data_IF_322894107408
#
_entry.id   IF_322894107408
#
_cell.length_a   1.000
_cell.length_b   1.000
_cell.length_c   1.000
_cell.angle_alpha   90.00
_cell.angle_beta   90.00
_cell.angle_gamma   90.00
#
_symmetry.space_group_name_H-M   'P 1'
#
loop_
_entity.id
_entity.type
_entity.pdbx_description
1 polymer ?
#
# COMPACT_ATOMS: atom_id res chain seq x y z
N UNK A 1 -38.95 29.73 -11.42
CA UNK A 1 -38.56 28.35 -11.73
C UNK A 1 -37.67 27.94 -12.85
N UNK A 2 -36.27 28.17 -12.68
CA UNK A 2 -35.84 28.11 -13.71
C UNK A 2 -34.20 26.64 -13.62
N UNK A 3 -34.44 26.00 -14.24
CA UNK A 3 -33.61 24.98 -14.10
C UNK A 3 -32.50 25.03 -14.34
N UNK A 4 -31.27 23.97 -13.78
CA UNK A 4 -29.99 24.27 -13.78
C UNK A 4 -29.30 23.01 -14.86
N UNK A 5 -29.10 23.71 -15.45
CA UNK A 5 -28.43 21.96 -16.22
C UNK A 5 -26.77 22.22 -16.12
N UNK A 6 -26.33 21.01 -16.59
CA UNK A 6 -25.44 20.09 -16.05
C UNK A 6 -23.52 21.04 -16.54
N UNK A 7 -22.93 20.95 -15.39
CA UNK A 7 -22.01 21.20 -15.70
C UNK A 7 -21.04 19.71 -16.34
N UNK A 8 -20.54 19.78 -17.80
CA UNK A 8 -19.58 18.82 -18.33
C UNK A 8 -18.24 19.81 -18.21
N UNK A 9 -17.19 18.35 -17.73
CA UNK A 9 -15.65 18.71 -18.45
C UNK A 9 -14.97 19.22 -19.01
N UNK A 10 -14.39 20.37 -18.89
CA UNK A 10 -13.25 20.85 -19.89
C UNK A 10 -12.39 21.87 -19.00
N UNK A 11 -10.97 21.32 -18.25
CA UNK A 11 -10.30 22.33 -17.51
C UNK A 11 -8.62 22.08 -17.83
N UNK A 12 -8.10 22.21 -18.89
CA UNK A 12 -6.95 21.65 -19.31
C UNK A 12 -6.40 22.82 -20.40
N UNK A 13 -5.32 23.09 -19.68
CA UNK A 13 -4.35 24.10 -20.53
C UNK A 13 -4.75 25.48 -21.25
N UNK A 14 -4.69 26.50 -20.49
CA UNK A 14 -4.10 27.56 -21.20
C UNK A 14 -3.62 29.11 -20.07
N UNK A 15 -2.50 28.95 -19.98
CA UNK A 15 -2.02 30.12 -19.06
C UNK A 15 -0.50 30.49 -19.55
N UNK A 16 -0.16 30.97 -20.66
CA UNK A 16 0.77 31.86 -21.42
C UNK A 16 0.59 33.28 -22.31
N UNK A 17 1.04 33.93 -21.39
CA UNK A 17 0.86 35.07 -22.05
C UNK A 17 -0.51 35.58 -21.28
N UNK A 18 0.22 36.94 -19.77
CA UNK A 18 -0.50 38.30 -20.04
C UNK A 18 0.24 38.88 -18.56
N UNK A 19 0.68 39.84 -18.36
CA UNK A 19 1.17 40.87 -18.61
C UNK A 19 1.34 41.24 -16.91
N UNK A 20 2.10 42.42 -16.79
CA UNK A 20 1.81 42.99 -15.69
C UNK A 20 1.01 44.15 -15.45
N UNK A 21 0.26 43.29 -14.10
CA UNK A 21 -0.37 44.36 -12.91
C UNK A 21 -1.36 43.90 -12.54
N UNK A 22 -0.98 43.12 -11.02
CA UNK A 22 -2.28 43.27 -10.27
C UNK A 22 -1.52 42.62 -9.01
N UNK A 23 -1.00 43.73 -8.22
CA UNK A 23 -0.30 43.52 -6.93
C UNK A 23 -2.07 43.49 -6.27
N UNK A 24 -2.53 42.24 -5.56
CA UNK A 24 -3.43 42.56 -4.50
C UNK A 24 -3.92 40.54 -4.37
N UNK A 25 -3.88 39.93 -3.59
CA UNK A 25 -4.00 38.76 -2.74
C UNK A 25 -3.52 37.51 -3.49
N UNK A 26 -2.31 36.89 -4.08
CA UNK A 26 -2.14 35.69 -3.54
C UNK A 26 -1.84 35.40 -2.13
N UNK A 27 -2.69 34.87 -1.51
CA UNK A 27 -2.73 34.07 -0.78
C UNK A 27 -1.82 32.24 -1.22
N UNK A 28 -0.92 32.19 0.01
CA UNK A 28 -0.20 31.07 -0.42
C UNK A 28 -1.06 30.39 -0.88
N UNK A 29 -0.96 29.10 -1.62
CA UNK A 29 -1.09 28.18 -2.21
C UNK A 29 -0.73 26.67 -0.99
N UNK A 30 -0.26 27.20 0.32
CA UNK A 30 0.66 26.66 1.36
C UNK A 30 -0.33 25.99 2.17
N UNK A 31 -2.26 26.51 2.29
CA UNK A 31 -3.00 26.03 3.23
C UNK A 31 -4.12 24.52 2.60
N UNK A 32 -3.02 23.59 1.84
CA UNK A 32 -4.30 22.86 1.52
C UNK A 32 -3.03 21.66 1.50
N UNK A 33 -2.07 21.22 1.82
CA UNK A 33 -1.45 20.13 1.80
C UNK A 33 -1.09 19.18 3.37
N UNK A 34 -1.11 20.35 4.66
CA UNK A 34 -1.44 19.77 5.57
C UNK A 34 -2.51 18.43 5.90
N UNK A 35 -3.93 19.33 5.16
CA UNK A 35 -4.65 18.46 5.62
C UNK A 35 -5.05 16.98 4.65
N UNK A 36 -4.14 16.48 3.83
CA UNK A 36 -3.94 15.34 3.31
C UNK A 36 -2.81 14.37 4.17
N UNK A 37 -2.11 15.01 4.61
CA UNK A 37 -0.11 14.42 5.39
C UNK A 37 -0.57 14.08 6.78
N UNK A 38 -2.07 14.41 7.55
CA UNK A 38 -1.42 14.11 8.85
C UNK A 38 -2.92 12.81 8.77
N UNK A 39 -1.64 11.10 9.31
CA UNK A 39 -2.70 10.06 9.38
C UNK A 39 -3.00 10.20 10.85
N UNK A 40 -4.43 9.83 10.90
CA UNK A 40 -5.38 10.39 11.77
C UNK A 40 -4.04 9.39 13.43
N UNK A 41 -4.08 10.01 14.58
CA UNK A 41 -3.62 9.69 15.80
C UNK A 41 -4.45 8.28 15.75
N UNK A 42 -3.66 7.50 15.17
CA UNK A 42 -4.38 6.15 15.62
C UNK A 42 -4.57 5.70 17.18
N UNK A 43 -5.91 5.74 18.07
CA UNK A 43 -5.37 5.43 19.17
C UNK A 43 -4.66 4.24 19.71
N UNK A 44 -4.85 3.30 18.64
CA UNK A 44 -4.26 1.82 19.05
C UNK A 44 -3.24 1.84 18.53
N UNK A 45 -2.04 0.86 18.31
CA UNK A 45 -0.83 0.24 17.41
C UNK A 45 -0.69 0.90 16.32
N UNK A 46 0.22 1.07 15.94
CA UNK A 46 0.72 1.53 14.39
C UNK A 46 1.46 0.30 13.99
N UNK A 47 0.89 -0.55 12.90
CA UNK A 47 1.29 -1.98 12.33
C UNK A 47 1.75 -1.64 10.75
N UNK A 48 2.79 -2.73 10.25
CA UNK A 48 3.30 -2.82 9.15
C UNK A 48 3.13 -4.32 8.93
N UNK A 49 2.41 -4.85 7.96
CA UNK A 49 2.48 -6.08 7.12
C UNK A 49 3.51 -6.00 5.74
N UNK A 50 4.60 -6.44 5.47
CA UNK A 50 5.71 -6.48 4.08
C UNK A 50 5.11 -7.74 3.73
N UNK A 51 4.54 -8.10 2.94
CA UNK A 51 4.01 -9.28 1.82
C UNK A 51 5.19 -9.15 0.98
N UNK A 52 6.26 -10.53 1.03
CA UNK A 52 6.92 -10.20 -0.32
C UNK A 52 7.93 -9.04 0.23
N UNK A 53 8.39 -9.33 1.16
CA UNK A 53 9.76 -8.09 2.08
C UNK A 53 10.76 -8.14 1.09
N UNK A 54 10.96 -9.03 0.57
CA UNK A 54 12.35 -9.23 -0.23
C UNK A 54 13.62 -9.51 0.62
N UNK A 55 14.89 -10.07 -0.37
CA UNK A 55 16.06 -10.27 0.14
C UNK A 55 16.54 -8.75 -0.72
N UNK A 56 17.28 -7.94 0.26
CA UNK A 56 17.45 -6.61 -0.38
C UNK A 56 18.42 -7.42 -0.86
N UNK A 57 19.21 -6.88 -2.21
CA UNK A 57 20.15 -7.74 -3.17
C UNK A 57 21.47 -7.72 -2.30
N UNK A 58 22.31 -9.08 -2.10
CA UNK A 58 23.38 -9.50 -1.68
C UNK A 58 24.34 -8.20 -1.16
N UNK A 59 24.39 -7.57 -0.81
CA UNK A 59 25.60 -7.37 -0.28
C UNK A 59 25.21 -5.38 -0.42
N UNK A 60 24.45 -5.19 -0.51
CA UNK A 60 23.71 -3.64 -0.13
C UNK A 60 22.66 -3.70 0.69
N UNK A 61 23.05 -3.33 2.12
CA UNK A 61 22.30 -2.86 2.81
C UNK A 61 21.27 -1.72 2.37
N UNK A 62 19.90 -1.84 2.72
CA UNK A 62 18.95 -0.43 2.24
C UNK A 62 18.15 -0.40 1.38
N UNK A 63 17.71 -2.02 0.31
CA UNK A 63 17.05 -1.68 -0.75
C UNK A 63 15.21 -3.33 -0.27
N UNK A 64 15.46 -2.92 0.50
CA UNK A 64 14.22 -4.06 1.04
C UNK A 64 13.09 -2.76 0.69
N UNK A 65 11.34 -3.59 0.44
CA UNK A 65 10.19 -2.81 0.70
C UNK A 65 10.21 -2.18 1.98
N UNK A 66 10.68 -3.13 2.96
CA UNK A 66 10.25 -2.11 4.36
C UNK A 66 11.39 -1.40 4.96
N UNK A 67 13.04 -1.71 4.13
CA UNK A 67 13.54 -0.17 4.56
C UNK A 67 13.33 1.22 3.81
N UNK A 68 12.03 0.92 2.82
CA UNK A 68 11.45 2.17 2.09
C UNK A 68 10.53 2.66 3.31
N UNK A 69 9.54 1.75 3.37
CA UNK A 69 8.48 1.37 4.10
C UNK A 69 8.38 2.36 5.68
N UNK A 70 9.39 1.86 6.23
CA UNK A 70 9.79 2.45 7.98
C UNK A 70 10.13 3.53 7.62
N UNK A 71 11.13 3.88 6.60
CA UNK A 71 11.74 5.62 6.66
C UNK A 71 10.63 6.51 6.41
N UNK A 72 10.16 6.30 5.21
CA UNK A 72 8.99 6.86 4.29
C UNK A 72 7.71 6.86 5.32
N UNK A 73 7.27 6.24 6.09
CA UNK A 73 6.04 6.42 7.20
C UNK A 73 6.71 7.26 8.29
N UNK A 74 7.62 7.26 8.68
CA UNK A 74 8.68 7.58 10.00
C UNK A 74 8.57 9.06 9.40
N UNK A 75 8.69 9.64 8.27
CA UNK A 75 8.98 11.22 8.17
C UNK A 75 6.99 11.69 7.64
N UNK A 76 6.13 10.88 8.33
CA UNK A 76 4.66 11.34 8.28
C UNK A 76 4.63 11.26 9.90
N UNK A 77 5.46 10.91 10.63
CA UNK A 77 5.48 10.81 11.87
C UNK A 77 4.62 9.65 12.66
N UNK A 78 4.65 8.68 11.59
CA UNK A 78 4.60 6.69 12.25
C UNK A 78 5.63 6.27 12.02
N UNK A 79 5.63 5.60 13.51
CA UNK A 79 6.57 4.97 13.94
C UNK A 79 5.73 3.67 14.26
N UNK A 80 6.18 2.39 13.72
CA UNK A 80 5.31 1.00 13.95
C UNK A 80 5.67 0.24 15.23
N UNK A 81 4.88 -0.04 15.53
CA UNK A 81 4.82 -0.77 17.01
C UNK A 81 5.54 -2.34 16.61
N UNK A 82 4.63 -3.03 15.86
CA UNK A 82 4.87 -3.78 15.23
C UNK A 82 5.25 -4.34 13.89
N UNK A 83 6.15 -4.99 12.99
CA UNK A 83 6.25 -5.02 11.81
C UNK A 83 6.77 -6.98 11.50
N UNK A 84 5.62 -6.96 10.72
CA UNK A 84 5.20 -8.67 10.27
C UNK A 84 6.09 -8.40 8.63
N UNK A 85 6.95 -9.52 8.29
CA UNK A 85 7.43 -9.38 7.00
C UNK A 85 7.58 -11.07 6.43
N UNK A 86 7.04 -11.18 5.84
CA UNK A 86 7.00 -12.47 4.96
C UNK A 86 7.77 -12.35 3.61
N UNK A 87 8.61 -13.25 3.15
CA UNK A 87 9.65 -14.24 2.04
C UNK A 87 9.87 -15.09 1.78
N UNK A 88 9.19 -15.94 0.60
CA UNK A 88 9.25 -17.40 0.42
C UNK A 88 10.58 -17.73 0.42
N UNK A 89 11.46 -16.54 -0.33
CA UNK A 89 13.05 -17.48 -0.78
C UNK A 89 13.92 -17.49 0.62
N UNK A 90 14.53 -18.00 0.47
CA UNK A 90 15.52 -19.06 2.08
C UNK A 90 15.98 -17.50 2.14
N UNK A 91 16.58 -17.35 3.52
CA UNK A 91 17.11 -16.06 3.70
C UNK A 91 18.27 -16.64 4.66
N UNK A 92 19.37 -16.30 4.35
CA UNK A 92 20.67 -16.16 5.54
C UNK A 92 20.23 -15.53 7.00
N UNK A 93 19.54 -16.12 7.76
CA UNK A 93 19.17 -15.01 9.31
C UNK A 93 20.34 -14.20 9.34
N UNK A 94 21.63 -14.80 10.18
CA UNK A 94 22.84 -13.82 9.69
C UNK A 94 23.21 -12.29 9.16
N UNK A 95 23.08 -12.54 7.63
CA UNK A 95 23.13 -11.64 6.63
C UNK A 95 21.64 -10.92 7.23
N UNK A 96 20.97 -11.20 7.08
CA UNK A 96 19.12 -10.47 7.27
C UNK A 96 19.38 -9.74 8.12
N UNK A 97 19.61 -10.31 9.48
CA UNK A 97 19.63 -9.67 10.85
C UNK A 97 20.75 -8.30 10.88
N UNK A 98 22.03 -8.76 10.50
CA UNK A 98 23.17 -7.39 10.52
C UNK A 98 22.68 -6.68 10.16
N UNK A 99 21.57 -6.39 8.66
CA UNK A 99 21.25 -5.54 8.24
C UNK A 99 19.87 -4.49 8.80
N UNK A 100 19.13 -4.89 9.58
CA UNK A 100 18.27 -4.54 10.33
C UNK A 100 18.72 -3.34 11.53
N UNK A 101 18.17 -2.14 11.45
CA UNK A 101 18.57 -0.83 12.35
C UNK A 101 18.19 -1.66 13.74
N UNK A 102 18.88 -1.17 15.10
CA UNK A 102 18.78 -2.01 16.18
C UNK A 102 17.46 -1.70 16.70
N UNK A 103 16.81 -0.62 16.47
CA UNK A 103 15.54 -0.16 17.01
C UNK A 103 14.25 -1.06 16.14
N UNK A 104 14.68 -1.81 14.73
CA UNK A 104 13.36 -2.72 14.64
C UNK A 104 13.83 -3.55 14.80
N UNK A 105 14.93 -4.39 15.30
CA UNK A 105 15.28 -5.72 15.43
C UNK A 105 13.94 -5.99 16.60
N UNK A 106 13.77 -5.14 17.45
CA UNK A 106 12.52 -5.19 18.84
C UNK A 106 11.42 -5.60 18.35
N UNK A 107 11.05 -4.96 17.00
CA UNK A 107 9.94 -5.01 16.72
C UNK A 107 9.32 -5.76 15.33
N UNK A 108 10.49 -6.44 14.91
CA UNK A 108 10.37 -6.84 13.39
C UNK A 108 10.27 -8.13 13.50
N UNK A 109 8.82 -9.05 13.13
CA UNK A 109 9.18 -10.35 12.69
C UNK A 109 9.09 -10.95 11.59
N UNK A 110 10.16 -11.80 11.52
CA UNK A 110 10.59 -12.22 10.09
C UNK A 110 9.77 -14.10 9.41
N UNK A 111 9.38 -14.00 8.66
CA UNK A 111 8.30 -15.19 8.59
C UNK A 111 9.06 -15.55 7.17
N UNK A 112 10.14 -16.13 7.31
CA UNK A 112 10.65 -16.98 5.70
C UNK A 112 10.18 -18.11 5.79
N UNK A 113 8.90 -18.11 4.65
CA UNK A 113 7.85 -19.00 4.51
C UNK A 113 6.79 -17.64 3.53
N UNK A 114 6.99 -18.99 2.25
CA UNK A 114 5.69 -17.92 1.40
C UNK A 114 3.98 -17.83 1.89
N UNK A 115 3.46 -16.97 1.62
CA UNK A 115 2.04 -16.73 2.19
C UNK A 115 1.02 -17.49 1.25
N UNK A 116 -0.04 -18.16 2.33
CA UNK A 116 -1.07 -18.90 1.32
C UNK A 116 -2.02 -18.88 0.72
N UNK A 117 -2.56 -19.09 0.08
CA UNK A 117 -3.27 -18.64 -0.88
C UNK A 117 -4.86 -19.12 -0.90
N UNK A 118 -5.11 -20.54 -0.28
CA UNK A 118 -6.14 -20.81 0.39
C UNK A 118 -6.95 -19.84 1.48
N UNK A 119 -7.94 -18.78 1.26
CA UNK A 119 -8.39 -17.75 2.00
C UNK A 119 -9.19 -18.57 3.38
N UNK A 120 -9.51 -19.79 2.98
CA UNK A 120 -10.12 -21.18 4.41
C UNK A 120 -8.91 -21.68 5.02
N UNK A 121 -7.98 -21.58 4.66
CA UNK A 121 -6.61 -22.24 5.53
C UNK A 121 -6.74 -21.17 6.46
N UNK A 122 -6.27 -21.82 7.99
CA UNK A 122 -5.95 -21.19 9.15
C UNK A 122 -4.68 -20.36 8.56
N UNK A 123 -3.53 -20.69 7.88
CA UNK A 123 -2.37 -19.95 7.66
C UNK A 123 -2.32 -18.88 6.28
N UNK A 124 -3.74 -18.76 6.22
CA UNK A 124 -3.84 -17.65 5.59
C UNK A 124 -3.48 -16.13 6.08
N UNK A 125 -3.48 -15.13 5.47
CA UNK A 125 -2.79 -13.57 6.30
C UNK A 125 -3.67 -12.98 6.75
N UNK A 126 -5.21 -13.38 6.13
CA UNK A 126 -6.37 -12.29 6.47
C UNK A 126 -6.90 -12.91 8.12
N UNK A 127 -6.45 -14.30 7.90
CA UNK A 127 -6.71 -15.44 9.47
C UNK A 127 -6.01 -14.14 10.43
N UNK A 128 -4.66 -14.06 10.13
CA UNK A 128 -3.67 -13.33 11.21
C UNK A 128 -3.87 -11.55 11.59
N UNK A 129 -4.51 -11.24 10.19
CA UNK A 129 -5.26 -9.85 10.68
C UNK A 129 -6.11 -9.74 11.35
N UNK A 130 -7.15 -11.02 11.41
CA UNK A 130 -8.35 -10.71 12.32
C UNK A 130 -8.32 -11.25 13.94
N UNK A 131 -7.16 -11.94 13.86
CA UNK A 131 -6.49 -12.27 15.05
C UNK A 131 -5.45 -11.27 15.71
N UNK A 132 -5.13 -10.03 14.91
CA UNK A 132 -4.07 -9.49 15.89
C UNK A 132 -3.87 -8.35 15.81
N UNK A 133 -4.89 -8.03 14.70
CA UNK A 133 -4.92 -6.61 14.61
C UNK A 133 -6.54 -5.94 14.94
N UNK A 134 -6.47 -5.18 16.10
CA UNK A 134 -7.68 -4.65 16.63
C UNK A 134 -8.32 -3.37 16.64
N UNK A 135 -9.84 -3.36 16.60
CA UNK A 135 -10.15 -1.92 16.47
C UNK A 135 -9.61 -0.73 16.85
N UNK A 136 -9.17 0.28 16.15
CA UNK A 136 -8.31 1.68 16.04
C UNK A 136 -7.06 1.39 16.11
N UNK A 137 -6.67 0.23 15.88
CA UNK A 137 -4.92 -0.09 15.01
C UNK A 137 -4.97 0.89 13.52
N UNK A 138 -3.88 1.05 13.17
CA UNK A 138 -3.22 1.64 12.19
C UNK A 138 -2.48 0.52 11.01
N UNK A 139 -3.56 -0.48 10.31
CA UNK A 139 -2.20 -1.33 9.43
C UNK A 139 -2.14 -0.95 8.27
N UNK A 140 -0.69 -0.99 7.90
CA UNK A 140 -0.46 -0.83 6.86
C UNK A 140 0.15 -2.21 6.28
N UNK A 141 -0.19 -1.98 4.95
CA UNK A 141 0.07 -3.42 4.30
C UNK A 141 1.15 -2.88 3.23
N UNK A 142 1.84 -3.81 2.82
CA UNK A 142 2.27 -3.88 1.10
C UNK A 142 2.01 -5.31 0.32
N UNK A 143 1.96 -5.78 -0.44
CA UNK A 143 1.77 -6.87 -1.17
C UNK A 143 2.37 -6.67 -2.45
N UNK A 144 2.93 -7.34 -2.84
CA UNK A 144 3.88 -7.65 -3.77
C UNK A 144 4.55 -9.24 -3.27
N UNK A 145 4.00 -10.01 -3.72
CA UNK A 145 4.22 -11.78 -3.69
C UNK A 145 4.72 -12.69 -4.83
N UNK A 146 4.66 -11.85 -6.42
CA UNK A 146 4.85 -11.94 -7.64
C UNK A 146 3.89 -13.47 -8.07
N UNK A 147 2.59 -13.43 -7.19
CA UNK A 147 2.16 -14.88 -7.22
C UNK A 147 0.67 -14.66 -7.05
N UNK A 148 -0.17 -14.09 -7.91
CA UNK A 148 -1.34 -14.32 -8.13
C UNK A 148 -2.52 -15.05 -7.55
N UNK A 149 -2.56 -16.52 -7.30
CA UNK A 149 -2.79 -17.22 -6.92
C UNK A 149 -3.00 -17.02 -4.98
N UNK A 150 -2.37 -15.92 -4.76
CA UNK A 150 -2.20 -15.28 -3.32
C UNK A 150 -2.59 -13.87 -3.27
N UNK A 151 -2.25 -13.19 -4.26
CA UNK A 151 -2.74 -11.53 -4.09
C UNK A 151 -4.30 -11.44 -4.45
N UNK A 152 -4.32 -12.18 -5.84
CA UNK A 152 -6.17 -12.16 -6.10
C UNK A 152 -7.48 -12.21 -5.03
N UNK A 153 -6.49 -13.92 -4.23
CA UNK A 153 -7.71 -14.30 -3.26
C UNK A 153 -8.15 -13.25 -2.12
N UNK A 154 -6.41 -12.86 -1.73
CA UNK A 154 -6.44 -12.06 -0.65
C UNK A 154 -6.95 -10.54 -0.72
N UNK A 155 -7.30 -9.99 -1.79
CA UNK A 155 -7.41 -8.92 -2.11
C UNK A 155 -8.94 -8.63 -2.29
N UNK A 156 -9.96 -9.82 -3.03
CA UNK A 156 -11.31 -10.51 -2.86
C UNK A 156 -11.92 -10.58 -1.41
N UNK A 157 -10.79 -11.20 -0.48
CA UNK A 157 -11.19 -11.96 0.95
C UNK A 157 -11.51 -10.02 1.14
N UNK A 158 -10.79 -9.02 1.29
CA UNK A 158 -10.80 -7.75 1.84
C UNK A 158 -12.20 -7.13 1.02
N UNK A 159 -12.37 -7.30 -0.34
CA UNK A 159 -12.94 -6.50 -0.74
C UNK A 159 -15.03 -7.12 -0.54
N UNK A 160 -14.70 -8.05 0.06
CA UNK A 160 -15.79 -9.04 0.44
C UNK A 160 -16.15 -8.89 1.60
N UNK A 161 -15.39 -8.61 2.93
CA UNK A 161 -15.33 -8.81 4.25
C UNK A 161 -15.07 -7.37 4.70
N UNK A 162 -16.37 -7.01 5.07
CA UNK A 162 -16.44 -4.75 5.52
C UNK A 162 -15.48 -5.05 7.26
N UNK A 163 -15.82 -6.56 7.48
CA UNK A 163 -15.01 -6.17 9.41
C UNK A 163 -13.52 -6.51 8.82
N UNK A 164 -13.02 -7.29 8.24
CA UNK A 164 -11.62 -7.30 7.72
C UNK A 164 -10.77 -5.83 6.99
N UNK A 165 -11.98 -5.15 6.10
CA UNK A 165 -11.25 -3.75 5.86
C UNK A 165 -11.59 -2.72 6.51
N UNK A 166 -12.02 -2.95 7.39
CA UNK A 166 -12.02 -2.25 8.46
C UNK A 166 -11.06 -2.33 9.30
N UNK A 167 -9.85 -3.00 9.30
CA UNK A 167 -8.55 -3.20 10.10
C UNK A 167 -8.00 -2.67 9.58
N UNK A 168 -8.17 -2.90 8.17
CA UNK A 168 -6.87 -1.81 7.55
C UNK A 168 -6.80 -0.57 7.18
N UNK A 169 -5.70 0.30 7.50
CA UNK A 169 -5.86 1.39 7.04
C UNK A 169 -5.49 1.75 6.13
N UNK A 170 -4.14 1.05 5.24
CA UNK A 170 -4.00 1.59 3.75
C UNK A 170 -3.31 0.25 3.22
N UNK A 171 -3.60 0.05 1.82
CA UNK A 171 -2.88 -0.76 1.44
C UNK A 171 -1.67 -0.31 0.46
N UNK A 172 -0.58 -1.06 0.06
CA UNK A 172 0.18 -0.47 -0.42
C UNK A 172 0.31 -1.93 -2.23
N UNK A 173 -0.19 -1.98 -3.09
CA UNK A 173 -0.33 -3.27 -3.89
C UNK A 173 0.66 -2.97 -5.35
N UNK A 174 1.60 -4.06 -5.76
CA UNK A 174 2.37 -4.24 -7.14
C UNK A 174 1.23 -5.52 -7.50
N UNK A 175 0.25 -4.49 -8.45
CA UNK A 175 -1.23 -5.12 -8.97
C UNK A 175 0.22 -5.85 -9.96
N UNK A 176 0.49 -7.50 -10.58
CA UNK A 176 0.54 -7.81 -11.34
C UNK A 176 -0.91 -8.27 -12.37
N UNK A 177 -0.78 -7.82 -13.72
CA UNK A 177 -1.71 -7.67 -14.67
C UNK A 177 -0.85 -8.02 -16.51
N UNK A 178 -2.08 -8.37 -16.81
CA UNK A 178 -1.12 -8.43 -18.51
C UNK A 178 -1.17 -7.31 -18.86
N UNK A 179 0.23 -6.69 -19.27
CA UNK A 179 0.93 -5.52 -19.54
C UNK A 179 0.88 -6.01 -21.40
N UNK A 180 -0.16 -5.66 -22.36
CA UNK A 180 -0.05 -5.74 -23.46
C UNK A 180 1.45 -5.34 -24.72
N UNK A 181 1.76 -3.94 -23.63
CA UNK A 181 3.21 -3.12 -24.32
C UNK A 181 4.52 -3.73 -23.28
N UNK A 182 4.25 -4.62 -22.42
CA UNK A 182 5.12 -4.97 -21.49
C UNK A 182 5.25 -6.50 -21.30
N UNK A 183 5.62 -6.97 -22.45
CA UNK A 183 5.64 -8.29 -22.55
C UNK A 183 6.52 -9.36 -20.95
N UNK A 184 7.62 -8.59 -20.35
CA UNK A 184 8.18 -9.56 -19.15
C UNK A 184 7.03 -9.21 -18.55
N UNK A 185 6.26 -8.76 -18.07
CA UNK A 185 5.52 -7.83 -17.31
C UNK A 185 3.83 -9.29 -17.51
N UNK A 186 4.31 -9.92 -19.09
CA UNK A 186 2.93 -10.65 -18.77
C UNK A 186 3.05 -11.73 -17.60
N UNK A 187 4.35 -12.46 -17.68
CA UNK A 187 4.37 -14.34 -16.71
C UNK A 187 3.80 -13.81 -15.29
N UNK A 188 3.48 -12.26 -15.25
CA UNK A 188 3.02 -12.67 -13.40
C UNK A 188 1.43 -12.14 -13.24
N UNK A 189 1.01 -11.99 -14.78
CA UNK A 189 -0.59 -11.45 -14.83
C UNK A 189 -1.65 -12.43 -14.71
N UNK A 190 -1.34 -13.69 -14.83
CA UNK A 190 -2.20 -14.56 -15.09
C UNK A 190 -3.77 -14.51 -14.81
N UNK A 191 -4.56 -14.05 -16.25
CA UNK A 191 -5.45 -14.16 -16.51
C UNK A 191 -6.37 -12.61 -16.27
N UNK A 192 -5.68 -11.44 -15.52
CA UNK A 192 -5.68 -10.43 -14.82
C UNK A 192 -5.59 -9.39 -15.59
N UNK A 193 -6.76 -8.60 -16.76
CA UNK A 193 -6.59 -7.61 -17.70
C UNK A 193 -6.10 -6.28 -16.73
N UNK A 194 -5.33 -4.92 -17.46
CA UNK A 194 -5.22 -3.91 -17.10
C UNK A 194 -6.79 -3.24 -16.40
N UNK A 195 -7.89 -3.69 -17.41
CA UNK A 195 -9.31 -3.42 -17.21
C UNK A 195 -9.80 -3.99 -15.85
N UNK A 196 -9.46 -5.04 -15.41
CA UNK A 196 -9.65 -5.82 -14.55
C UNK A 196 -8.85 -4.96 -12.97
N UNK A 197 -7.85 -4.91 -13.16
CA UNK A 197 -6.56 -4.24 -11.88
C UNK A 197 -7.37 -2.71 -11.85
N UNK A 198 -7.82 -1.90 -12.77
CA UNK A 198 -8.14 -0.53 -12.73
C UNK A 198 -9.66 -0.66 -11.80
N UNK A 199 -10.60 -1.29 -12.18
CA UNK A 199 -11.95 -2.16 -11.72
C UNK A 199 -12.02 -2.48 -10.23
N UNK A 200 -10.43 -3.15 -9.78
CA UNK A 200 -10.32 -3.57 -8.64
C UNK A 200 -9.88 -2.40 -7.67
N UNK A 201 -8.85 -1.69 -8.43
CA UNK A 201 -8.46 -0.32 -7.22
C UNK A 201 -9.51 0.84 -7.46
N UNK A 202 -10.40 0.77 -8.33
CA UNK A 202 -11.62 1.86 -8.42
C UNK A 202 -12.48 1.24 -6.87
N UNK A 203 -12.85 0.07 -7.33
CA UNK A 203 -14.33 -0.81 -6.08
C UNK A 203 -13.95 -0.34 -5.12
N UNK A 204 -12.68 -1.02 -4.81
CA UNK A 204 -12.06 -0.85 -2.80
C UNK A 204 -11.74 0.34 -2.38
N UNK A 205 -11.38 1.37 -3.75
CA UNK A 205 -11.23 2.89 -3.17
C UNK A 205 -12.81 3.91 -2.80
N UNK A 206 -13.67 3.01 -3.65
CA UNK A 206 -15.31 3.80 -3.51
C UNK A 206 -15.87 2.74 -2.18
N UNK A 207 -15.48 1.60 -1.44
CA UNK A 207 -15.72 1.10 -0.22
C UNK A 207 -14.72 1.91 0.73
N UNK A 208 -13.90 2.65 0.38
CA UNK A 208 -13.41 3.41 1.59
C UNK A 208 -11.97 2.64 1.68
N UNK A 209 -11.04 1.89 1.04
CA UNK A 209 -9.92 2.09 1.05
C UNK A 209 -9.17 2.43 0.76
N UNK A 210 -7.99 3.21 1.42
CA UNK A 210 -7.15 3.48 1.10
C UNK A 210 -6.26 2.45 0.27
N UNK A 211 -6.47 2.76 -0.96
CA UNK A 211 -5.09 1.81 -1.64
C UNK A 211 -4.50 2.36 -2.36
N UNK A 212 -2.72 2.00 -2.53
CA UNK A 212 -2.25 2.86 -3.28
C UNK A 212 -1.71 1.67 -4.12
N UNK A 213 -0.99 1.63 -5.83
CA UNK A 213 0.17 1.51 -6.39
C UNK A 213 1.73 1.25 -6.05
N UNK A 214 1.94 -0.11 -5.85
CA UNK A 214 3.53 -0.14 -5.38
C UNK A 214 3.93 -0.36 -6.72
N UNK A 215 5.12 -0.02 -6.81
CA UNK A 215 5.75 0.25 -8.22
C UNK A 215 7.35 -0.84 -8.33
#
# INVERSE_FOLDING_TARGET
MVALAALDGTACLLMLSLGRHAVGMLAPLAVQMDALTQYPPAAGRKLLMDFGAGQGYEGQELRSSLSYLLAHYEQMGVHFDEVWAWEPRPVNQSTYWQGVPPDVKFRLHLYNTGLEGDTTSPAHPIQYIKQNVQAGDFLVIKLDVDTQSVEIPFMRAVQADADLRSRIGEILFEMHYIHQDMPWFIGYGDGISYNDALNLFHSLRHEGLRIHYWP
#
